data_IF_392976908242
#
_entry.id   IF_392976908242
#
_cell.length_a   1.000
_cell.length_b   1.000
_cell.length_c   1.000
_cell.angle_alpha   90.00
_cell.angle_beta   90.00
_cell.angle_gamma   90.00
#
_symmetry.space_group_name_H-M   'P 1'
#
loop_
_entity.id
_entity.type
_entity.pdbx_description
1 polymer ?
#
# COMPACT_ATOMS: atom_id res chain seq x y z
N UNK A 1 -61.52 35.64 6.14
CA UNK A 1 -60.38 35.07 6.37
C UNK A 1 -60.47 33.53 6.70
N UNK A 2 -60.30 32.44 5.95
CA UNK A 2 -59.92 31.48 5.96
C UNK A 2 -59.36 30.76 5.31
N UNK A 3 -58.11 29.88 5.33
CA UNK A 3 -57.10 29.66 4.24
C UNK A 3 -57.11 28.13 3.79
N UNK A 4 -56.95 28.36 2.32
CA UNK A 4 -57.10 27.12 1.21
C UNK A 4 -55.59 26.64 1.67
N UNK A 5 -55.81 25.24 1.85
CA UNK A 5 -54.41 24.49 2.13
C UNK A 5 -54.28 23.52 0.78
N UNK A 6 -53.48 23.73 -0.15
CA UNK A 6 -52.74 23.44 -1.48
C UNK A 6 -52.13 21.97 -0.99
N UNK A 7 -52.35 21.28 -1.22
CA UNK A 7 -51.53 19.86 -1.08
C UNK A 7 -51.11 19.42 -2.68
N UNK A 8 -49.51 19.61 -2.15
CA UNK A 8 -48.77 19.52 -3.04
C UNK A 8 -48.21 17.87 -3.11
N UNK A 9 -48.73 16.91 -3.95
CA UNK A 9 -47.91 15.61 -3.97
C UNK A 9 -46.53 16.24 -4.79
N UNK A 10 -45.95 15.52 -3.74
CA UNK A 10 -44.12 15.97 -4.79
C UNK A 10 -43.95 14.15 -5.42
N UNK A 11 -44.43 13.44 -6.67
CA UNK A 11 -43.99 12.23 -7.15
C UNK A 11 -42.39 12.06 -6.97
N UNK A 12 -42.03 11.79 -6.39
CA UNK A 12 -40.72 11.06 -6.41
C UNK A 12 -40.22 10.24 -7.59
N UNK A 13 -39.66 10.87 -8.42
CA UNK A 13 -39.31 9.76 -9.92
C UNK A 13 -37.41 9.33 -9.16
N UNK A 14 -37.95 8.07 -8.51
CA UNK A 14 -36.56 6.87 -8.11
C UNK A 14 -35.68 6.60 -9.77
N UNK A 15 -35.11 6.93 -9.55
CA UNK A 15 -33.67 7.21 -10.95
C UNK A 15 -32.84 6.09 -10.43
N UNK A 16 -33.07 4.99 -10.48
CA UNK A 16 -32.81 3.37 -10.52
C UNK A 16 -31.03 3.93 -11.36
N UNK A 17 -30.08 3.95 -10.88
CA UNK A 17 -28.44 4.28 -11.63
C UNK A 17 -28.15 2.27 -11.86
N UNK A 18 -28.36 1.91 -12.51
CA UNK A 18 -27.56 0.75 -12.97
C UNK A 18 -26.39 1.23 -12.58
N UNK A 19 -25.90 0.79 -11.40
CA UNK A 19 -24.50 0.38 -11.49
C UNK A 19 -23.77 -0.73 -12.60
N UNK A 20 -23.48 -0.15 -13.66
CA UNK A 20 -22.49 -1.64 -14.36
C UNK A 20 -21.34 -2.23 -13.43
N UNK A 21 -21.80 -3.24 -12.54
CA UNK A 21 -21.03 -4.14 -12.25
C UNK A 21 -19.45 -4.14 -13.64
N UNK A 22 -18.54 -3.91 -13.28
CA UNK A 22 -17.91 -4.62 -14.28
C UNK A 22 -17.23 -6.10 -14.06
N UNK A 23 -17.92 -6.96 -14.94
CA UNK A 23 -17.64 -8.27 -14.85
C UNK A 23 -16.30 -8.67 -14.80
N UNK A 24 -15.89 -9.52 -13.92
CA UNK A 24 -14.59 -10.17 -13.43
C UNK A 24 -14.40 -11.28 -14.88
N UNK A 25 -13.04 -11.14 -15.51
CA UNK A 25 -12.86 -12.25 -16.27
C UNK A 25 -12.47 -13.27 -15.54
N UNK A 26 -12.89 -14.46 -16.04
CA UNK A 26 -11.58 -15.42 -15.04
C UNK A 26 -11.15 -16.69 -16.38
N UNK A 27 -10.69 -18.12 -15.78
CA UNK A 27 -10.82 -19.21 -16.99
C UNK A 27 -11.64 -19.56 -17.25
N UNK A 28 -12.73 -19.82 -16.94
CA UNK A 28 -14.04 -19.81 -17.20
C UNK A 28 -14.79 -19.13 -18.28
N UNK A 29 -14.91 -17.78 -18.58
CA UNK A 29 -15.41 -16.68 -19.17
C UNK A 29 -14.13 -16.65 -20.32
N UNK A 30 -12.74 -16.77 -20.25
CA UNK A 30 -12.22 -16.98 -21.32
C UNK A 30 -12.45 -18.24 -22.01
N UNK A 31 -12.94 -19.83 -21.59
CA UNK A 31 -13.46 -20.88 -22.48
C UNK A 31 -14.43 -20.15 -23.00
N UNK A 32 -15.48 -19.54 -22.60
CA UNK A 32 -16.89 -19.17 -22.93
C UNK A 32 -16.68 -18.46 -24.26
N UNK A 33 -15.84 -17.15 -24.19
CA UNK A 33 -15.89 -16.68 -25.67
C UNK A 33 -15.22 -17.39 -26.57
N UNK A 34 -13.99 -18.42 -26.04
CA UNK A 34 -13.59 -19.34 -27.37
C UNK A 34 -14.93 -19.99 -27.68
N UNK A 35 -15.44 -20.61 -26.60
CA UNK A 35 -16.38 -21.53 -27.22
C UNK A 35 -17.63 -20.56 -28.17
N UNK A 36 -18.22 -19.33 -27.90
CA UNK A 36 -18.89 -18.59 -28.85
C UNK A 36 -17.87 -18.09 -30.33
N UNK A 37 -16.95 -18.38 -30.20
CA UNK A 37 -16.19 -17.96 -31.38
C UNK A 37 -15.54 -16.44 -31.32
N UNK A 38 -15.25 -15.90 -30.65
CA UNK A 38 -14.87 -14.34 -30.31
C UNK A 38 -12.84 -14.84 -30.97
N UNK A 39 -12.70 -13.88 -31.74
CA UNK A 39 -10.86 -14.15 -32.25
C UNK A 39 -10.37 -13.95 -31.12
N UNK A 40 -9.18 -13.79 -30.69
CA UNK A 40 -7.96 -14.11 -29.99
C UNK A 40 -7.79 -12.59 -29.67
N UNK A 41 -7.74 -11.73 -30.87
CA UNK A 41 -7.82 -10.04 -30.56
C UNK A 41 -8.70 -9.60 -29.52
N UNK A 42 -10.09 -10.22 -29.77
CA UNK A 42 -11.27 -9.35 -28.55
C UNK A 42 -11.42 -10.16 -27.52
N UNK A 43 -10.77 -11.67 -27.50
CA UNK A 43 -9.97 -11.90 -25.66
C UNK A 43 -9.19 -11.31 -25.28
N UNK A 44 -8.14 -11.01 -26.14
CA UNK A 44 -6.88 -10.32 -25.33
C UNK A 44 -7.54 -9.03 -24.90
N UNK A 45 -8.18 -8.14 -25.73
CA UNK A 45 -8.31 -7.01 -25.44
C UNK A 45 -9.32 -6.49 -24.74
N UNK A 46 -10.27 -7.63 -24.69
CA UNK A 46 -11.54 -8.37 -23.02
C UNK A 46 -10.35 -8.41 -22.30
N UNK A 47 -9.38 -8.86 -21.85
CA UNK A 47 -8.43 -9.30 -21.15
C UNK A 47 -7.65 -8.65 -20.36
N UNK A 48 -7.55 -7.21 -21.33
CA UNK A 48 -6.64 -6.32 -20.70
C UNK A 48 -7.21 -4.83 -20.41
N UNK A 49 -8.33 -5.31 -20.89
CA UNK A 49 -9.42 -3.78 -20.57
C UNK A 49 -10.66 -4.17 -19.36
N UNK A 50 -10.03 -5.30 -18.38
CA UNK A 50 -11.37 -5.88 -17.68
C UNK A 50 -10.32 -5.99 -16.15
N UNK A 51 -11.33 -6.00 -15.26
CA UNK A 51 -10.81 -7.18 -13.92
C UNK A 51 -10.40 -8.31 -14.22
N UNK A 52 -9.59 -8.94 -13.74
CA UNK A 52 -9.56 -10.64 -14.03
C UNK A 52 -9.37 -11.25 -12.52
N UNK A 53 -9.13 -12.44 -12.73
CA UNK A 53 -9.11 -13.23 -12.05
C UNK A 53 -8.61 -15.05 -12.44
N UNK A 54 -7.42 -14.94 -13.12
CA UNK A 54 -7.38 -16.80 -13.68
C UNK A 54 -6.12 -17.30 -12.67
N UNK A 55 -6.45 -19.09 -12.61
CA UNK A 55 -5.55 -19.69 -12.22
C UNK A 55 -4.89 -19.92 -13.18
N UNK A 56 -3.54 -19.96 -13.07
CA UNK A 56 -2.23 -20.44 -13.88
C UNK A 56 -1.51 -21.77 -12.89
N UNK A 57 -2.59 -22.54 -12.58
CA UNK A 57 -2.12 -23.73 -12.01
C UNK A 57 -1.55 -24.61 -13.61
N UNK A 58 -0.68 -25.15 -13.15
CA UNK A 58 -0.73 -26.72 -14.87
C UNK A 58 -1.93 -27.52 -15.08
N UNK A 59 -2.67 -27.91 -14.09
CA UNK A 59 -3.97 -28.27 -14.44
C UNK A 59 -5.05 -27.53 -15.18
N UNK A 60 -5.12 -26.22 -14.54
CA UNK A 60 -6.12 -25.06 -14.97
C UNK A 60 -5.27 -24.58 -16.80
N UNK A 61 -4.17 -24.57 -17.20
CA UNK A 61 -3.73 -24.24 -18.15
C UNK A 61 -3.91 -25.62 -19.01
N UNK A 62 -3.82 -26.51 -18.73
CA UNK A 62 -3.50 -27.59 -19.68
C UNK A 62 -5.29 -27.79 -19.76
N UNK A 63 -6.17 -27.68 -19.15
CA UNK A 63 -7.89 -27.72 -19.26
C UNK A 63 -8.17 -26.69 -20.34
N UNK A 64 -7.61 -25.54 -20.12
CA UNK A 64 -8.33 -23.95 -21.08
C UNK A 64 -7.34 -24.38 -22.49
N UNK A 65 -6.01 -25.37 -22.88
CA UNK A 65 -5.48 -25.11 -24.09
C UNK A 65 -6.20 -26.62 -24.86
N UNK A 66 -6.37 -27.50 -23.81
CA UNK A 66 -8.19 -28.76 -24.54
C UNK A 66 -9.41 -27.82 -24.77
N UNK A 67 -9.38 -26.85 -24.71
CA UNK A 67 -10.67 -26.45 -24.80
C UNK A 67 -10.72 -25.20 -25.74
N UNK A 68 -8.89 -25.57 -26.52
CA UNK A 68 -8.89 -24.80 -27.59
C UNK A 68 -8.68 -23.14 -27.80
N UNK A 69 -8.22 -22.52 -26.18
CA UNK A 69 -7.81 -21.90 -25.84
C UNK A 69 -6.41 -21.41 -26.84
N UNK A 70 -5.48 -20.39 -27.28
CA UNK A 70 -4.51 -19.78 -28.04
C UNK A 70 -3.54 -20.13 -26.75
N UNK A 71 -2.11 -20.44 -27.50
CA UNK A 71 -0.74 -19.90 -26.65
C UNK A 71 -0.67 -18.30 -26.24
N UNK A 72 -1.02 -17.76 -27.22
CA UNK A 72 -1.00 -16.52 -27.11
C UNK A 72 -1.65 -15.82 -25.84
N UNK A 73 -3.19 -16.11 -25.91
CA UNK A 73 -4.24 -16.04 -24.59
C UNK A 73 -3.43 -16.69 -23.25
N UNK A 74 -3.43 -18.09 -23.38
CA UNK A 74 -2.70 -18.47 -22.41
C UNK A 74 -1.00 -17.99 -21.60
N UNK A 75 -0.43 -16.99 -22.47
CA UNK A 75 0.47 -16.61 -21.74
C UNK A 75 0.05 -15.41 -20.92
N UNK A 76 -0.86 -14.67 -21.91
CA UNK A 76 -1.60 -13.69 -21.29
C UNK A 76 -2.14 -14.03 -20.04
N UNK A 77 -2.77 -14.76 -20.58
CA UNK A 77 -3.60 -14.92 -18.73
C UNK A 77 -2.22 -15.46 -17.82
N UNK A 78 -1.08 -16.22 -18.11
CA UNK A 78 0.04 -16.58 -17.04
C UNK A 78 0.29 -15.45 -16.67
N UNK A 79 0.41 -14.05 -17.77
CA UNK A 79 1.06 -13.09 -17.28
C UNK A 79 0.72 -12.16 -16.38
N UNK A 80 -1.10 -12.25 -17.04
CA UNK A 80 -2.02 -11.19 -15.87
C UNK A 80 -2.13 -12.02 -14.57
N UNK A 81 -2.27 -13.34 -13.94
CA UNK A 81 -2.39 -14.07 -13.36
C UNK A 81 -1.37 -13.55 -12.30
N UNK A 82 -0.24 -13.19 -12.78
CA UNK A 82 1.08 -12.34 -11.74
C UNK A 82 0.96 -11.39 -11.17
N UNK A 83 -0.35 -10.63 -12.16
CA UNK A 83 -0.51 -9.44 -12.13
C UNK A 83 -2.22 -8.97 -11.21
N UNK A 84 -2.31 -10.20 -10.32
CA UNK A 84 -4.32 -9.90 -9.89
C UNK A 84 -3.99 -9.06 -8.85
N UNK A 85 -4.01 -7.53 -8.79
CA UNK A 85 -4.80 -6.70 -8.09
C UNK A 85 -4.41 -5.67 -9.38
N UNK A 86 -6.01 -5.04 -9.35
CA UNK A 86 -5.86 -3.69 -10.13
C UNK A 86 -5.03 -2.61 -8.95
N UNK A 87 -5.10 -3.29 -7.42
CA UNK A 87 -4.42 -2.51 -6.05
C UNK A 87 -3.22 -1.89 -6.75
N UNK A 88 -2.65 -0.55 -6.96
CA UNK A 88 -1.43 0.03 -6.75
C UNK A 88 -0.88 -0.36 -5.74
N UNK A 89 0.52 -0.65 -5.86
CA UNK A 89 1.19 -1.12 -4.94
C UNK A 89 1.54 -0.30 -3.64
N UNK A 90 1.08 -0.29 -2.35
CA UNK A 90 1.11 0.63 -1.23
C UNK A 90 0.43 -0.60 0.14
N UNK A 91 0.34 0.54 1.15
CA UNK A 91 -0.49 0.58 2.36
C UNK A 91 -2.02 1.20 2.25
N UNK A 92 -2.98 0.65 2.17
CA UNK A 92 -3.97 0.68 2.55
C UNK A 92 -5.10 0.41 3.58
N UNK A 93 -5.70 1.00 4.21
CA UNK A 93 -6.54 0.37 5.53
C UNK A 93 -8.03 0.55 4.77
N UNK A 94 -8.62 -0.05 5.76
CA UNK A 94 -10.14 -0.22 6.07
C UNK A 94 -10.73 0.77 6.58
N UNK A 95 -11.60 1.04 5.78
CA UNK A 95 -12.52 2.59 6.88
C UNK A 95 -13.98 1.69 7.21
N UNK A 96 -14.64 2.90 7.80
CA UNK A 96 -15.69 2.20 8.77
C UNK A 96 -16.90 1.86 7.68
N UNK A 97 -16.76 2.22 7.04
CA UNK A 97 -17.82 1.65 5.54
C UNK A 97 -17.61 0.50 4.44
N UNK A 98 -15.99 0.21 5.09
CA UNK A 98 -15.66 -0.98 4.36
C UNK A 98 -14.84 -0.97 3.21
N UNK A 99 -14.73 0.57 2.50
CA UNK A 99 -13.68 0.80 1.65
C UNK A 99 -12.35 0.90 1.99
N UNK A 100 -11.49 0.92 1.44
CA UNK A 100 -10.22 1.07 1.22
C UNK A 100 -9.44 2.14 0.70
N UNK A 101 -8.83 2.55 1.86
CA UNK A 101 -8.17 3.87 1.76
C UNK A 101 -6.59 4.04 1.70
N UNK A 102 -5.82 4.44 0.41
CA UNK A 102 -4.70 4.51 0.36
C UNK A 102 -4.31 5.52 1.61
N UNK A 103 -3.05 4.56 2.41
CA UNK A 103 -2.43 5.94 3.21
C UNK A 103 -1.54 6.28 2.85
N UNK A 104 -1.37 7.80 2.82
CA UNK A 104 -0.05 8.71 1.54
C UNK A 104 0.94 8.64 2.59
N UNK A 105 1.97 8.48 2.10
CA UNK A 105 3.15 8.64 2.98
C UNK A 105 3.45 10.27 3.12
N UNK A 106 4.20 10.46 4.09
CA UNK A 106 4.44 11.55 4.74
C UNK A 106 6.24 11.66 4.55
N UNK A 107 6.75 12.81 4.31
CA UNK A 107 7.98 12.70 4.26
C UNK A 107 8.82 13.26 5.53
N UNK A 108 9.83 12.80 6.61
CA UNK A 108 10.26 13.74 7.76
C UNK A 108 11.04 14.75 7.49
N UNK A 109 10.63 15.82 7.80
CA UNK A 109 11.13 17.02 7.74
C UNK A 109 12.41 17.56 7.99
N UNK A 110 13.29 16.44 8.46
CA UNK A 110 14.64 17.25 8.87
C UNK A 110 15.24 16.28 10.12
N UNK A 111 16.28 15.37 9.96
CA UNK A 111 16.47 15.19 11.06
C UNK A 111 17.45 16.06 11.20
N UNK A 112 17.50 16.48 12.39
CA UNK A 112 17.98 17.64 12.68
C UNK A 112 19.54 17.72 12.62
N UNK A 113 19.92 18.37 11.37
CA UNK A 113 21.50 17.85 10.70
C UNK A 113 21.96 19.45 11.19
N UNK A 114 22.03 19.44 12.40
CA UNK A 114 22.75 20.18 13.49
C UNK A 114 24.14 19.21 13.86
N UNK A 115 25.10 19.03 13.15
CA UNK A 115 26.48 18.02 13.04
C UNK A 115 27.32 19.25 13.63
N UNK A 116 26.87 20.60 13.01
CA UNK A 116 28.07 21.99 13.68
C UNK A 116 27.90 22.42 15.36
N UNK A 117 26.57 22.41 15.03
CA UNK A 117 25.95 22.57 16.65
C UNK A 117 26.42 22.01 17.86
N UNK A 118 26.10 20.43 17.32
CA UNK A 118 26.18 19.16 17.99
C UNK A 118 28.01 19.02 18.60
N UNK A 119 28.69 19.84 17.43
CA UNK A 119 29.71 19.27 17.80
C UNK A 119 30.78 20.33 18.74
N UNK A 120 29.78 21.86 18.91
CA UNK A 120 30.45 22.51 19.85
C UNK A 120 29.84 22.44 20.73
N UNK A 121 28.55 22.03 21.59
CA UNK A 121 28.00 21.95 22.91
C UNK A 121 28.75 20.47 23.61
N UNK A 122 28.82 19.47 22.53
CA UNK A 122 28.78 18.53 23.66
C UNK A 122 30.29 17.55 23.66
N UNK A 123 31.29 17.95 24.38
CA UNK A 123 32.03 17.21 25.21
C UNK A 123 31.61 16.14 25.83
N UNK A 124 31.13 14.84 25.04
CA UNK A 124 30.63 13.71 25.84
C UNK A 124 29.05 13.63 26.12
N UNK A 125 28.53 12.93 25.25
CA UNK A 125 27.23 12.12 25.68
C UNK A 125 26.77 11.28 24.84
N UNK A 126 26.27 10.68 24.73
CA UNK A 126 24.92 9.85 23.85
C UNK A 126 24.12 10.58 23.28
N UNK A 127 23.76 11.36 22.32
CA UNK A 127 22.33 11.66 21.62
C UNK A 127 21.90 11.07 20.99
N UNK A 128 20.16 10.86 21.40
CA UNK A 128 19.84 10.05 20.69
C UNK A 128 19.05 10.68 19.48
N UNK A 129 19.53 9.75 18.41
CA UNK A 129 18.73 10.63 16.72
C UNK A 129 17.30 10.61 17.17
N UNK A 130 16.93 11.71 16.03
CA UNK A 130 15.54 11.60 15.82
C UNK A 130 15.00 11.91 14.73
N UNK A 131 13.75 11.37 14.13
CA UNK A 131 13.51 11.64 13.13
C UNK A 131 12.08 12.74 13.37
N UNK A 132 11.50 13.64 12.18
CA UNK A 132 10.32 14.51 12.82
C UNK A 132 9.64 14.77 11.60
N UNK A 133 8.06 14.59 11.89
CA UNK A 133 6.66 14.70 10.84
C UNK A 133 6.67 16.10 11.55
N UNK A 134 6.03 17.08 10.35
CA UNK A 134 5.05 18.53 10.30
C UNK A 134 3.96 17.62 10.99
N UNK A 135 2.76 18.88 11.45
CA UNK A 135 2.08 18.78 11.96
C UNK A 135 1.74 17.89 13.46
N UNK A 136 0.56 17.74 14.36
CA UNK A 136 0.77 17.00 15.37
C UNK A 136 -0.21 15.83 15.38
N UNK A 137 -0.73 15.67 13.92
CA UNK A 137 -1.71 14.88 13.46
C UNK A 137 -1.56 14.52 12.02
N UNK A 138 -1.99 13.76 11.80
CA UNK A 138 -1.64 12.70 10.09
C UNK A 138 -2.52 13.29 9.63
N UNK A 139 -2.42 13.40 8.09
CA UNK A 139 -3.47 13.44 7.17
C UNK A 139 -4.15 11.99 7.44
N UNK A 140 -3.64 10.83 7.25
CA UNK A 140 -4.56 9.59 7.55
C UNK A 140 -5.09 9.51 8.57
N UNK A 141 -6.32 9.51 9.02
CA UNK A 141 -6.96 9.34 10.07
C UNK A 141 -7.68 8.34 9.69
N UNK A 142 -8.07 7.42 10.95
CA UNK A 142 -8.72 5.77 11.18
C UNK A 142 -9.34 5.91 12.32
N UNK A 143 -10.43 5.65 12.57
CA UNK A 143 -11.48 5.36 13.88
C UNK A 143 -11.83 4.67 14.38
N UNK A 144 -10.73 3.48 14.38
CA UNK A 144 -10.77 2.32 14.89
C UNK A 144 -9.67 1.97 15.49
N UNK A 145 -9.78 1.27 16.56
CA UNK A 145 -8.81 0.98 17.69
C UNK A 145 -7.90 0.01 17.27
N UNK A 146 -8.44 -1.14 16.44
CA UNK A 146 -7.68 -2.14 15.79
C UNK A 146 -7.89 -2.54 14.26
N UNK A 147 -7.35 -1.07 13.53
CA UNK A 147 -7.26 -0.92 11.81
C UNK A 147 -6.72 -2.37 11.83
N UNK A 148 -7.43 -2.64 10.30
CA UNK A 148 -7.03 -3.36 9.25
C UNK A 148 -6.09 -2.85 7.93
N UNK A 149 -4.84 -3.28 8.01
CA UNK A 149 -4.07 -2.89 6.66
C UNK A 149 -4.25 -3.82 5.46
N UNK A 150 -3.94 -3.62 4.40
CA UNK A 150 -3.67 -4.39 3.25
C UNK A 150 -2.69 -3.77 2.56
N UNK A 151 -1.39 -4.10 3.06
CA UNK A 151 0.27 -4.13 2.10
C UNK A 151 -0.08 -4.86 0.40
N UNK A 152 0.30 -4.44 -0.02
CA UNK A 152 0.55 -4.68 -1.59
C UNK A 152 1.96 -4.07 -2.04
N UNK A 153 2.70 -5.21 -2.19
CA UNK A 153 4.08 -5.20 -3.51
C UNK A 153 3.71 -5.40 -4.44
N UNK A 154 4.94 -4.51 -5.10
CA UNK A 154 5.56 -4.99 -6.90
C UNK A 154 6.26 -6.40 -6.91
N UNK A 155 5.07 -6.87 -8.07
CA UNK A 155 5.48 -8.12 -7.53
C UNK A 155 6.86 -8.35 -8.79
N UNK A 156 7.19 -7.55 -9.23
CA UNK A 156 8.52 -6.98 -9.79
C UNK A 156 10.00 -7.50 -9.40
N UNK A 157 9.97 -7.23 -8.12
CA UNK A 157 10.77 -7.02 -7.02
C UNK A 157 11.02 -8.64 -6.64
N UNK A 158 10.48 -9.76 -6.96
CA UNK A 158 10.67 -10.83 -6.92
C UNK A 158 11.22 -11.66 -8.16
N UNK A 159 11.52 -11.70 -9.51
CA UNK A 159 11.87 -11.45 -10.76
C UNK A 159 13.31 -10.88 -10.23
N UNK A 160 14.08 -11.73 -10.29
CA UNK A 160 15.81 -11.71 -9.99
C UNK A 160 16.20 -11.17 -11.38
N UNK A 161 15.94 -9.74 -12.18
CA UNK A 161 16.53 -9.34 -13.12
C UNK A 161 17.10 -8.02 -12.78
N UNK A 162 17.99 -7.52 -13.54
CA UNK A 162 19.54 -6.77 -12.90
C UNK A 162 19.26 -5.46 -12.72
N UNK A 163 19.65 -4.99 -11.47
CA UNK A 163 19.24 -3.59 -11.66
C UNK A 163 20.13 -2.70 -12.75
N UNK A 164 20.04 -3.00 -13.87
CA UNK A 164 20.96 -2.23 -14.86
C UNK A 164 19.48 -1.67 -15.82
N UNK A 165 19.33 -0.66 -16.30
CA UNK A 165 18.83 -0.50 -17.21
C UNK A 165 16.99 -0.04 -16.44
N UNK A 166 16.62 1.22 -16.12
CA UNK A 166 15.59 1.38 -16.47
C UNK A 166 16.31 3.67 -16.66
N UNK A 167 16.72 3.76 -17.31
CA UNK A 167 16.61 5.05 -17.77
C UNK A 167 15.35 5.48 -18.73
N UNK A 168 14.40 5.89 -18.12
CA UNK A 168 12.55 5.52 -18.93
C UNK A 168 12.07 6.57 -17.81
N UNK A 169 12.02 7.87 -18.18
CA UNK A 169 11.00 8.83 -17.41
C UNK A 169 9.62 8.83 -16.53
N UNK A 170 9.85 9.14 -15.35
CA UNK A 170 8.98 9.51 -14.46
C UNK A 170 8.92 8.66 -13.42
N UNK A 171 10.05 8.45 -12.76
CA UNK A 171 9.84 7.20 -11.48
C UNK A 171 9.99 8.96 -10.17
N UNK A 172 8.90 8.62 -9.75
CA UNK A 172 9.03 9.51 -8.94
C UNK A 172 9.59 8.86 -7.54
N UNK A 173 10.34 9.91 -7.01
CA UNK A 173 11.11 9.60 -5.59
C UNK A 173 10.78 8.86 -4.27
N UNK A 174 9.50 8.58 -4.55
CA UNK A 174 8.27 8.31 -3.61
C UNK A 174 7.92 6.67 -3.51
N UNK A 175 8.20 5.94 -4.21
CA UNK A 175 7.86 4.47 -4.56
C UNK A 175 9.08 3.57 -4.41
N UNK A 176 9.86 4.17 -4.24
CA UNK A 176 11.31 3.12 -4.02
C UNK A 176 11.27 1.84 -3.30
N UNK A 177 10.66 2.05 -1.78
CA UNK A 177 10.22 1.08 -0.82
C UNK A 177 9.62 0.22 -1.00
N UNK A 178 8.49 0.07 -1.79
CA UNK A 178 8.12 -0.71 -2.15
C UNK A 178 8.48 -1.72 -3.66
N UNK A 179 9.40 -1.07 -4.00
CA UNK A 179 10.25 -1.72 -5.10
C UNK A 179 11.32 -2.77 -4.80
N UNK A 180 11.58 -2.23 -2.98
CA UNK A 180 12.37 -3.40 -2.28
C UNK A 180 12.13 -4.36 -1.34
N UNK A 181 10.87 -3.73 -1.05
CA UNK A 181 9.97 -4.35 0.21
C UNK A 181 9.65 -5.65 -0.23
N UNK A 182 9.74 -6.88 0.42
CA UNK A 182 8.83 -7.99 -0.27
C UNK A 182 7.35 -8.61 0.46
N UNK A 183 7.37 -8.12 1.59
CA UNK A 183 6.77 -8.47 2.54
C UNK A 183 6.39 -7.88 3.67
N UNK A 184 5.59 -7.57 4.59
CA UNK A 184 5.60 -6.61 5.59
C UNK A 184 6.42 -7.14 7.10
N UNK A 185 7.19 -8.34 6.91
CA UNK A 185 7.93 -7.82 8.15
C UNK A 185 9.30 -6.91 8.00
N UNK A 186 9.49 -6.62 6.67
CA UNK A 186 10.22 -5.33 6.72
C UNK A 186 9.91 -3.80 6.35
N UNK A 187 9.10 -3.52 7.74
CA UNK A 187 8.51 -2.81 8.59
C UNK A 187 8.39 -2.90 10.35
N UNK A 188 8.39 -1.75 10.75
CA UNK A 188 8.02 -1.45 11.91
C UNK A 188 7.01 -0.45 12.07
N UNK A 189 5.79 -0.86 13.05
CA UNK A 189 4.67 -0.12 13.60
C UNK A 189 5.58 0.54 14.80
N UNK A 190 5.62 1.91 14.82
CA UNK A 190 5.89 2.57 15.88
C UNK A 190 4.85 3.70 16.49
N UNK A 191 4.45 4.29 17.73
CA UNK A 191 3.89 5.55 18.18
C UNK A 191 4.80 6.83 17.83
N UNK A 192 4.56 7.44 17.43
CA UNK A 192 4.95 9.05 17.52
C UNK A 192 4.65 9.87 18.76
N UNK A 193 6.00 10.65 19.17
CA UNK A 193 5.88 11.63 20.36
C UNK A 193 5.18 12.47 19.71
N UNK A 194 4.06 13.47 20.06
CA UNK A 194 3.83 14.36 19.47
C UNK A 194 4.24 15.82 20.35
N UNK A 195 4.45 16.92 19.77
CA UNK A 195 5.05 17.59 20.12
C UNK A 195 3.98 18.88 20.07
N UNK A 196 3.19 18.72 20.88
CA UNK A 196 2.07 20.37 20.44
C UNK A 196 2.22 21.61 20.23
N UNK A 197 3.56 22.12 21.26
CA UNK A 197 4.14 23.03 21.50
C UNK A 197 5.22 24.11 20.10
N UNK A 198 5.51 22.87 19.68
CA UNK A 198 6.44 22.67 18.14
C UNK A 198 5.92 22.17 16.77
N UNK A 199 4.07 21.77 16.92
CA UNK A 199 3.72 21.25 15.72
C UNK A 199 4.24 20.46 15.05
N UNK A 200 4.47 19.41 15.68
CA UNK A 200 5.26 18.54 15.40
C UNK A 200 5.27 17.03 15.74
N UNK A 201 5.78 16.08 15.15
CA UNK A 201 5.42 14.50 15.49
C UNK A 201 7.09 14.06 15.35
N UNK A 202 7.59 13.27 16.27
CA UNK A 202 8.98 12.72 16.86
C UNK A 202 9.47 11.24 16.99
N UNK A 203 10.05 10.76 16.18
CA UNK A 203 10.05 9.14 16.89
C UNK A 203 12.14 9.18 16.49
N UNK A 204 12.18 8.04 17.94
CA UNK A 204 13.70 8.17 18.27
C UNK A 204 14.56 6.61 17.02
N UNK A 205 15.14 6.96 16.18
CA UNK A 205 15.25 6.69 15.08
C UNK A 205 17.20 5.11 15.96
N UNK A 206 17.20 6.16 16.55
CA UNK A 206 18.53 5.30 17.42
C UNK A 206 19.24 6.11 18.60
N UNK A 207 20.17 5.29 19.53
CA UNK A 207 20.37 5.43 20.27
C UNK A 207 22.12 5.84 20.64
N UNK A 208 22.83 4.61 19.84
CA UNK A 208 23.96 4.33 19.31
C UNK A 208 24.33 3.93 18.06
N UNK A 209 25.07 4.50 17.33
CA UNK A 209 26.12 3.80 16.07
C UNK A 209 25.10 3.79 14.71
N UNK A 210 25.32 5.06 14.03
CA UNK A 210 25.56 5.31 12.60
C UNK A 210 27.14 4.70 12.34
N UNK A 211 27.70 4.11 13.03
CA UNK A 211 28.80 3.43 12.55
C UNK A 211 29.10 2.15 12.61
N UNK A 212 28.13 1.52 13.09
CA UNK A 212 27.91 0.04 12.93
C UNK A 212 26.81 -0.68 11.99
N UNK A 213 26.30 -0.15 10.81
CA UNK A 213 25.32 -0.61 9.21
C UNK A 213 24.32 -1.46 9.96
N UNK A 214 23.26 -1.10 11.05
CA UNK A 214 22.77 -1.72 11.35
C UNK A 214 21.79 -0.33 11.50
N UNK A 215 21.12 0.58 10.94
CA UNK A 215 19.99 1.56 11.16
C UNK A 215 18.49 0.89 11.64
N UNK A 216 17.93 0.37 12.91
CA UNK A 216 17.09 -0.12 12.85
C UNK A 216 16.19 0.39 14.25
N UNK A 217 14.71 0.51 14.25
CA UNK A 217 14.33 1.14 15.57
C UNK A 217 14.92 -0.12 16.50
N UNK A 218 14.95 0.57 17.75
CA UNK A 218 15.01 0.10 18.69
C UNK A 218 13.90 -0.98 19.15
N UNK A 219 13.63 -2.26 19.11
CA UNK A 219 12.86 -3.18 19.36
C UNK A 219 11.33 -2.96 20.85
N UNK A 220 12.29 -2.30 21.67
CA UNK A 220 11.15 -1.45 22.70
C UNK A 220 10.08 -0.78 22.20
N UNK A 221 10.58 0.03 21.24
CA UNK A 221 9.54 1.41 20.41
C UNK A 221 8.66 0.77 19.63
N UNK A 222 8.93 -0.91 19.29
CA UNK A 222 8.31 -1.64 18.05
C UNK A 222 6.63 -2.07 18.76
N UNK A 223 5.36 -1.83 18.14
CA UNK A 223 4.38 -2.07 18.51
C UNK A 223 3.60 -4.17 17.56
N UNK A 224 3.43 -4.81 17.64
CA UNK A 224 3.56 -6.00 17.13
C UNK A 224 1.94 -5.59 16.33
N UNK A 225 2.17 -6.80 15.42
CA UNK A 225 0.83 -6.80 14.26
C UNK A 225 1.44 -8.12 13.83
N UNK A 226 0.17 -8.88 13.17
CA UNK A 226 -0.28 -9.97 12.90
C UNK A 226 -0.10 -9.63 11.26
N UNK A 227 0.11 -10.89 10.10
CA UNK A 227 0.28 -10.71 9.30
C UNK A 227 -0.41 -11.94 8.69
N UNK A 228 -1.10 -11.90 7.84
CA UNK A 228 -1.99 -12.94 6.82
C UNK A 228 -1.63 -12.60 5.29
N UNK A 229 -0.92 -13.67 4.80
CA UNK A 229 -1.04 -13.62 3.44
C UNK A 229 -2.21 -13.35 2.31
N UNK A 230 -3.01 -12.88 1.71
CA UNK A 230 -3.64 -12.73 0.76
C UNK A 230 -4.12 -13.67 -0.50
N UNK A 231 -2.86 -13.19 -0.66
CA UNK A 231 -2.79 -13.16 -2.47
C UNK A 231 -1.15 -13.25 -2.90
N UNK A 232 -0.26 -13.53 -3.00
CA UNK A 232 1.18 -13.53 -3.38
C UNK A 232 1.81 -12.14 -2.70
N UNK A 233 1.52 -10.96 -3.77
CA UNK A 233 1.93 -9.59 -3.17
C UNK A 233 0.94 -9.22 -2.11
N UNK A 234 0.04 -9.88 -1.92
CA UNK A 234 -1.17 -8.90 -1.41
C UNK A 234 -0.82 -9.60 0.60
N UNK A 235 -1.19 -8.89 1.37
CA UNK A 235 -0.70 -9.14 2.90
C UNK A 235 -1.61 -8.47 3.64
N UNK A 236 -2.58 -8.87 4.41
CA UNK A 236 -3.21 -7.64 5.54
C UNK A 236 -2.57 -7.75 6.60
N UNK A 237 -2.61 -6.76 7.07
CA UNK A 237 -1.51 -6.42 8.55
C UNK A 237 -2.00 -5.84 9.50
N UNK A 238 -2.55 -7.10 11.05
CA UNK A 238 -3.24 -6.25 11.63
C UNK A 238 -2.63 -6.02 13.24
N UNK A 239 -2.30 -4.49 13.71
CA UNK A 239 -1.86 -4.41 14.81
C UNK A 239 -2.53 -4.71 16.14
N UNK A 240 -2.16 -4.76 16.84
CA UNK A 240 -2.49 -5.03 18.29
C UNK A 240 -3.42 -3.93 18.55
N UNK A 241 -4.49 -3.75 19.10
CA UNK A 241 -5.23 -2.84 19.64
C UNK A 241 -4.12 -1.79 20.03
N UNK A 242 -4.58 -0.33 19.55
CA UNK A 242 -4.01 0.93 19.43
C UNK A 242 -4.84 1.82 20.51
N UNK A 243 -4.50 2.42 20.84
CA UNK A 243 -5.12 3.56 21.68
C UNK A 243 -5.04 5.15 21.03
N UNK A 244 -6.03 5.97 21.16
CA UNK A 244 -5.58 7.12 20.39
C UNK A 244 -4.32 7.64 19.95
N UNK A 245 -3.68 7.75 19.37
CA UNK A 245 -2.33 8.54 18.82
C UNK A 245 -1.88 8.28 17.68
N UNK A 246 -0.83 9.04 17.82
CA UNK A 246 -0.02 8.78 15.95
C UNK A 246 1.08 7.39 16.00
N UNK A 247 0.65 7.34 14.44
CA UNK A 247 1.68 5.92 14.32
C UNK A 247 2.44 6.02 12.77
N UNK A 248 2.90 5.47 13.08
CA UNK A 248 3.64 5.19 11.56
C UNK A 248 4.23 3.94 11.28
N UNK A 249 4.00 3.13 9.84
CA UNK A 249 5.18 2.40 9.41
C UNK A 249 6.09 2.85 9.13
N UNK A 250 7.30 2.32 9.28
CA UNK A 250 9.03 2.40 9.08
C UNK A 250 9.62 1.73 8.46
N UNK A 251 10.30 1.43 6.79
CA UNK A 251 10.59 0.43 6.46
C UNK A 251 11.99 0.42 6.80
N UNK A 252 12.41 -0.69 7.24
CA UNK A 252 13.82 -1.17 8.28
C UNK A 252 14.87 -2.20 7.24
N UNK A 253 14.58 -2.43 6.31
CA UNK A 253 15.13 -3.28 5.13
C UNK A 253 16.15 -2.47 4.51
N UNK A 254 16.96 -3.12 3.33
CA UNK A 254 18.24 -2.84 3.61
C UNK A 254 17.94 -1.80 1.95
N UNK A 255 18.43 -0.20 2.45
CA UNK A 255 18.27 0.92 1.90
C UNK A 255 19.49 0.91 0.84
N UNK A 256 19.18 0.91 -0.37
CA UNK A 256 20.13 1.01 -1.09
C UNK A 256 21.13 1.92 -0.97
N UNK A 257 22.71 1.52 -1.61
CA UNK A 257 23.40 3.02 -1.56
C UNK A 257 23.02 4.58 -2.29
N UNK A 258 23.17 5.63 -1.43
CA UNK A 258 23.33 6.69 -2.09
C UNK A 258 22.03 7.23 -2.06
N UNK A 259 20.66 6.34 -0.93
CA UNK A 259 19.40 6.96 -0.57
C UNK A 259 19.24 7.04 0.77
N UNK A 260 18.73 7.54 2.08
CA UNK A 260 18.28 7.51 2.91
C UNK A 260 16.32 7.24 3.39
N UNK A 261 16.43 6.44 4.54
CA UNK A 261 14.73 6.25 4.49
C UNK A 261 14.24 7.48 5.04
N UNK A 262 13.67 8.46 4.45
CA UNK A 262 13.27 9.63 4.07
C UNK A 262 11.75 9.88 4.68
N UNK A 263 11.15 8.84 4.04
CA UNK A 263 9.33 8.74 4.37
C UNK A 263 9.03 7.30 5.26
N UNK A 264 8.06 7.94 5.53
CA UNK A 264 7.14 7.08 6.94
C UNK A 264 5.47 7.18 6.34
N UNK A 265 4.98 5.95 6.46
CA UNK A 265 3.31 5.58 6.63
C UNK A 265 2.55 5.61 7.79
N UNK A 266 2.43 7.31 7.53
CA UNK A 266 1.92 8.08 9.36
C UNK A 266 0.63 7.67 9.39
N UNK A 267 -0.06 7.87 10.84
CA UNK A 267 -1.60 7.88 10.44
C UNK A 267 -2.28 8.10 11.96
N UNK A 268 -3.43 8.89 12.04
CA UNK A 268 -4.17 9.23 13.96
C UNK A 268 -5.16 7.53 13.92
N UNK A 269 -4.74 7.77 14.94
CA UNK A 269 -6.02 6.97 15.74
C UNK A 269 -6.84 7.81 16.83
N UNK A 270 -8.38 7.68 16.09
CA UNK A 270 -8.95 8.56 16.87
C UNK A 270 -10.14 7.74 17.40
#
# INVERSE_FOLDING_TARGET
MKTIKKLFLFTVFAITTIGFAQETITNESVVQMVELGFDDYMIIDKINTSDVKFDASISALGEMKNAGVSSEILSLIMEKSKQNTKSKTGIYFTDASGEDKLVQPSVFSGANSNAVAQKLVSGLINSKQKAQLPKTQSNNIIRQSQPEFTFIFDPSVTEVDNMQNNQGSDSGIFNWWFRMASNPNEFVLVKLTVKEKKNLREVITGKESWITSSSGIDPKYALNFAIEEIEGNKFKVTPDSLEPGEYCFIYQGQVPQGRDNQSVFDFSIQ
#
